data_IF_253683358305
#
_entry.id   IF_253683358305
#
_cell.length_a   1.000
_cell.length_b   1.000
_cell.length_c   1.000
_cell.angle_alpha   90.00
_cell.angle_beta   90.00
_cell.angle_gamma   90.00
#
_symmetry.space_group_name_H-M   'P 1'
#
loop_
_entity.id
_entity.type
_entity.pdbx_description
1 polymer ?
#
# COMPACT_ATOMS: atom_id res chain seq x y z
N UNK A 1 -33.87 -33.97 41.07
CA UNK A 1 -33.24 -33.07 41.62
C UNK A 1 -32.19 -32.78 39.95
N UNK A 2 -32.33 -31.85 39.90
CA UNK A 2 -32.06 -31.60 38.44
C UNK A 2 -30.99 -30.19 38.44
N UNK A 3 -29.72 -30.51 38.05
CA UNK A 3 -28.52 -29.67 38.04
C UNK A 3 -27.31 -29.78 36.90
N UNK A 4 -28.15 -29.30 36.23
CA UNK A 4 -27.57 -28.95 35.11
C UNK A 4 -28.10 -27.81 33.98
N UNK A 5 -28.25 -26.84 34.30
CA UNK A 5 -28.42 -25.55 33.03
C UNK A 5 -27.85 -23.83 33.35
N UNK A 6 -26.31 -24.28 34.04
CA UNK A 6 -25.75 -23.02 33.51
C UNK A 6 -24.35 -22.70 33.16
N UNK A 7 -24.45 -23.19 31.33
CA UNK A 7 -23.17 -22.58 30.54
C UNK A 7 -23.39 -21.89 29.29
N UNK A 8 -24.61 -22.14 28.76
CA UNK A 8 -25.17 -20.74 27.72
C UNK A 8 -25.16 -19.25 27.46
N UNK A 9 -24.56 -18.28 28.63
CA UNK A 9 -25.00 -17.42 28.30
C UNK A 9 -23.89 -16.12 27.81
N UNK A 10 -23.08 -16.65 26.73
CA UNK A 10 -22.09 -16.21 26.33
C UNK A 10 -22.30 -16.09 24.58
N UNK A 11 -22.83 -14.84 24.07
CA UNK A 11 -23.29 -14.99 22.97
C UNK A 11 -22.73 -15.15 21.97
N UNK A 12 -22.49 -16.20 21.33
CA UNK A 12 -22.18 -16.79 20.36
C UNK A 12 -21.44 -15.37 18.90
N UNK A 13 -22.14 -14.29 19.04
CA UNK A 13 -21.57 -13.20 18.39
C UNK A 13 -20.88 -12.23 18.53
N UNK A 14 -20.45 -12.41 19.98
CA UNK A 14 -19.19 -11.64 20.25
C UNK A 14 -17.58 -12.57 20.29
N UNK A 15 -17.55 -13.46 20.57
CA UNK A 15 -16.57 -14.39 19.90
C UNK A 15 -16.12 -14.52 18.79
N UNK A 16 -17.19 -14.38 17.81
CA UNK A 16 -16.48 -14.19 16.05
C UNK A 16 -16.91 -12.60 15.94
N UNK A 17 -17.28 -11.74 16.94
CA UNK A 17 -16.83 -10.21 16.44
C UNK A 17 -15.57 -9.92 16.28
N UNK A 18 -15.13 -10.77 17.46
CA UNK A 18 -13.71 -10.54 18.13
C UNK A 18 -12.80 -11.76 17.22
N UNK A 19 -12.97 -12.73 16.90
CA UNK A 19 -12.11 -13.29 15.93
C UNK A 19 -12.03 -12.64 14.40
N UNK A 20 -13.07 -11.95 13.95
CA UNK A 20 -13.04 -10.96 13.19
C UNK A 20 -12.39 -9.89 13.03
N UNK A 21 -11.90 -9.18 14.22
CA UNK A 21 -11.40 -8.16 14.45
C UNK A 21 -9.70 -8.67 14.35
N UNK A 22 -9.55 -9.51 15.27
CA UNK A 22 -7.97 -9.83 15.40
C UNK A 22 -7.27 -10.41 14.14
N UNK A 23 -8.00 -10.65 13.08
CA UNK A 23 -7.71 -11.54 11.74
C UNK A 23 -6.75 -10.05 11.17
N UNK A 24 -7.85 -9.42 10.84
CA UNK A 24 -7.71 -7.81 10.28
C UNK A 24 -6.61 -7.03 10.49
N UNK A 25 -6.06 -7.07 11.87
CA UNK A 25 -5.39 -6.34 12.73
C UNK A 25 -3.57 -6.48 12.55
N UNK A 26 -3.87 -7.98 12.08
CA UNK A 26 -2.60 -8.65 11.31
C UNK A 26 -1.75 -7.93 9.91
N UNK A 27 -2.95 -7.67 9.16
CA UNK A 27 -2.46 -6.77 8.07
C UNK A 27 -2.26 -5.31 8.03
N UNK A 28 -3.33 -4.70 9.27
CA UNK A 28 -3.50 -3.32 9.52
C UNK A 28 -2.14 -2.85 10.46
N UNK A 29 -1.20 -3.96 11.10
CA UNK A 29 -0.29 -3.58 11.39
C UNK A 29 0.95 -3.91 10.38
N UNK A 30 0.94 -4.80 9.73
CA UNK A 30 1.70 -4.71 8.43
C UNK A 30 1.56 -3.39 7.44
N UNK A 31 0.81 -3.09 7.06
CA UNK A 31 0.66 -2.06 6.62
C UNK A 31 0.90 -0.74 7.31
N UNK A 32 0.91 -0.77 8.77
CA UNK A 32 1.39 0.04 9.56
C UNK A 32 3.47 0.39 10.01
N UNK A 33 3.64 -1.18 9.53
CA UNK A 33 5.05 -1.46 9.92
C UNK A 33 5.88 -0.72 8.76
N UNK A 34 5.01 -1.01 7.23
CA UNK A 34 5.67 -0.83 6.14
C UNK A 34 5.84 0.81 5.93
N UNK A 35 4.59 1.31 6.36
CA UNK A 35 4.64 2.66 6.57
C UNK A 35 5.28 3.31 7.65
N UNK A 36 5.61 2.92 8.38
CA UNK A 36 6.84 3.01 9.28
C UNK A 36 8.49 2.79 8.83
N UNK A 37 8.56 2.36 8.08
CA UNK A 37 9.91 1.82 7.38
C UNK A 37 10.17 2.79 6.31
N UNK A 38 8.99 2.98 5.41
CA UNK A 38 8.74 4.15 4.56
C UNK A 38 9.49 5.56 5.45
N UNK A 39 8.68 6.18 6.24
CA UNK A 39 9.18 7.47 6.67
C UNK A 39 10.51 7.22 7.33
N UNK A 40 10.88 5.82 8.52
CA UNK A 40 11.61 6.15 8.67
C UNK A 40 13.70 6.48 7.49
N UNK A 41 13.03 5.34 6.54
CA UNK A 41 14.44 5.20 5.03
C UNK A 41 14.07 6.75 4.43
N UNK A 42 13.00 7.47 4.28
CA UNK A 42 12.90 9.12 4.22
C UNK A 42 13.74 9.90 4.53
N UNK A 43 13.23 9.62 6.49
CA UNK A 43 13.94 10.74 6.96
C UNK A 43 15.43 10.49 7.32
N UNK A 44 15.93 9.27 6.89
CA UNK A 44 17.36 8.83 7.23
C UNK A 44 17.82 9.49 5.59
N UNK A 45 17.22 9.35 4.35
CA UNK A 45 17.83 9.61 3.19
C UNK A 45 17.75 11.53 3.31
N UNK A 46 16.96 12.19 3.96
CA UNK A 46 16.88 13.76 4.04
C UNK A 46 18.05 13.76 4.73
N UNK A 47 18.81 13.15 5.73
CA UNK A 47 19.40 13.79 6.67
C UNK A 47 20.70 13.04 6.29
N UNK A 48 21.44 11.86 5.19
CA UNK A 48 22.34 11.38 4.70
C UNK A 48 22.60 11.47 3.34
N UNK A 49 21.46 12.41 2.62
CA UNK A 49 21.80 12.57 1.19
C UNK A 49 21.25 14.15 0.52
N UNK A 50 20.63 14.64 1.30
CA UNK A 50 19.73 16.31 1.13
C UNK A 50 20.91 17.54 0.15
N UNK A 51 22.26 16.86 0.79
CA UNK A 51 23.36 17.91 0.12
C UNK A 51 23.88 17.79 -0.92
N UNK A 52 23.98 16.59 -1.71
CA UNK A 52 23.79 16.17 -3.13
C UNK A 52 25.16 15.11 -2.56
N UNK A 53 24.76 13.94 -1.37
CA UNK A 53 25.52 13.00 -1.01
C UNK A 53 24.68 11.92 -2.13
N UNK A 54 25.72 10.99 -2.45
CA UNK A 54 25.57 9.75 -3.29
C UNK A 54 25.83 8.64 -2.53
N UNK A 55 25.37 7.27 -2.72
CA UNK A 55 25.93 6.31 -1.76
C UNK A 55 25.41 5.46 -2.82
N UNK A 56 26.97 5.03 -3.35
CA UNK A 56 26.76 3.45 -4.81
C UNK A 56 27.13 2.69 -3.53
N UNK A 57 25.73 1.55 -3.87
CA UNK A 57 25.69 0.22 -2.94
C UNK A 57 26.51 -0.63 -3.97
N UNK A 58 25.96 -0.64 -5.34
CA UNK A 58 26.09 -1.42 -6.30
C UNK A 58 26.72 -0.87 -7.53
N UNK A 59 28.21 -0.69 -8.11
CA UNK A 59 28.63 0.23 -9.13
C UNK A 59 28.01 -0.39 -10.57
N UNK A 60 27.39 0.46 -11.18
CA UNK A 60 26.45 0.56 -12.51
C UNK A 60 25.49 -0.24 -12.27
N UNK A 61 24.58 -0.52 -11.12
CA UNK A 61 23.19 -1.01 -10.82
C UNK A 61 22.14 -0.12 -9.56
N UNK A 62 22.92 0.20 -8.37
CA UNK A 62 22.05 0.61 -7.44
C UNK A 62 22.83 1.74 -6.38
N UNK A 63 22.59 2.66 -6.53
CA UNK A 63 22.35 3.58 -5.61
C UNK A 63 21.48 4.78 -4.75
N UNK A 64 21.64 5.13 -3.55
CA UNK A 64 20.91 6.11 -3.10
C UNK A 64 20.98 7.54 -3.24
N UNK A 65 20.35 8.71 -3.51
CA UNK A 65 20.45 9.89 -4.14
C UNK A 65 19.06 10.40 -3.44
N UNK A 66 19.70 11.62 -3.38
CA UNK A 66 17.66 12.33 -2.91
C UNK A 66 17.03 13.51 -3.61
N UNK A 67 16.28 12.92 -4.25
CA UNK A 67 15.02 13.26 -5.24
C UNK A 67 14.24 13.86 -4.54
N UNK A 68 13.50 14.89 -4.49
CA UNK A 68 12.02 16.27 -4.41
C UNK A 68 11.09 15.57 -5.41
N UNK A 69 10.33 14.98 -5.59
CA UNK A 69 9.14 14.71 -6.37
C UNK A 69 7.75 15.28 -6.52
N UNK A 70 7.31 16.59 -6.92
CA UNK A 70 6.12 17.31 -6.41
C UNK A 70 5.43 16.31 -7.30
N UNK A 71 5.41 15.77 -8.12
CA UNK A 71 3.56 15.11 -8.91
C UNK A 71 3.80 15.54 -10.55
N UNK A 72 5.05 15.04 -11.22
CA UNK A 72 5.08 15.99 -12.52
C UNK A 72 4.52 16.02 -13.49
N UNK A 73 3.43 15.23 -13.52
CA UNK A 73 2.45 15.10 -14.95
C UNK A 73 1.91 16.25 -14.98
N UNK A 74 1.99 17.54 -14.07
CA UNK A 74 1.58 19.13 -14.26
C UNK A 74 2.70 19.73 -13.90
N UNK A 75 3.76 19.92 -15.07
CA UNK A 75 4.97 21.01 -14.81
C UNK A 75 4.22 22.18 -15.08
N UNK A 76 3.25 22.51 -15.91
CA UNK A 76 2.06 23.70 -15.78
C UNK A 76 1.51 24.18 -14.40
N UNK A 77 1.06 23.56 -13.54
CA UNK A 77 0.50 23.27 -12.25
C UNK A 77 1.85 23.79 -11.07
N UNK A 78 2.95 24.47 -11.60
CA UNK A 78 3.93 24.66 -10.93
C UNK A 78 3.88 26.28 -10.30
N UNK A 79 2.93 27.45 -11.33
CA UNK A 79 2.96 28.38 -11.96
C UNK A 79 1.79 28.37 -10.64
N UNK A 80 0.56 27.57 -10.29
CA UNK A 80 -0.36 27.56 -10.05
C UNK A 80 -0.11 27.66 -8.20
N UNK A 81 0.66 27.26 -7.68
CA UNK A 81 1.54 27.28 -6.13
C UNK A 81 0.75 25.83 -5.09
N UNK A 82 -0.85 26.09 -4.36
CA UNK A 82 -0.91 25.05 -3.73
C UNK A 82 -1.35 24.24 -4.42
N UNK A 83 -2.28 24.51 -5.55
CA UNK A 83 -3.02 23.55 -5.98
C UNK A 83 -2.75 22.05 -6.17
N UNK A 84 -1.51 22.38 -7.21
CA UNK A 84 -1.03 20.78 -7.40
C UNK A 84 -0.81 19.81 -5.91
N UNK A 85 -0.52 20.32 -5.00
CA UNK A 85 -0.26 19.86 -3.83
C UNK A 85 -1.57 19.13 -3.39
N UNK A 86 -2.60 20.13 -3.21
CA UNK A 86 -3.39 19.81 -2.64
C UNK A 86 -4.33 18.66 -3.51
N UNK A 87 -4.18 18.86 -5.00
CA UNK A 87 -5.03 17.86 -5.48
C UNK A 87 -4.36 16.01 -5.49
N UNK A 88 -3.12 16.10 -5.51
CA UNK A 88 -2.82 15.27 -4.81
C UNK A 88 -2.84 14.40 -3.89
N UNK A 89 -3.37 15.86 -2.93
CA UNK A 89 -3.61 15.27 -1.16
C UNK A 89 -4.90 14.90 -1.54
N UNK A 90 -5.75 14.98 -2.21
CA UNK A 90 -7.13 14.35 -1.94
C UNK A 90 -7.28 13.20 -2.90
N UNK A 91 -6.74 13.06 -3.70
CA UNK A 91 -6.74 12.02 -5.04
C UNK A 91 -6.57 10.96 -3.64
N UNK A 92 -5.21 11.05 -3.34
CA UNK A 92 -4.37 9.84 -2.18
C UNK A 92 -5.24 9.67 -0.85
N UNK A 93 -6.22 10.44 -0.79
CA UNK A 93 -7.06 10.67 0.64
C UNK A 93 -8.62 9.37 0.25
N UNK A 94 -8.96 9.92 -1.27
CA UNK A 94 -10.19 9.10 -1.89
C UNK A 94 -9.14 7.43 -2.30
N UNK A 95 -7.90 7.73 -2.38
CA UNK A 95 -7.65 6.52 -2.86
C UNK A 95 -7.54 5.36 -1.52
N UNK A 96 -6.98 6.15 -0.63
CA UNK A 96 -7.03 5.47 0.74
C UNK A 96 -8.29 4.67 1.25
N UNK A 97 -9.09 5.36 1.37
CA UNK A 97 -11.22 5.21 1.29
C UNK A 97 -11.15 4.54 1.07
N UNK A 98 -11.05 4.83 -0.67
CA UNK A 98 -11.40 3.15 -1.14
C UNK A 98 -11.07 1.85 -0.89
N UNK A 99 -9.64 1.49 -1.00
CA UNK A 99 -9.01 0.47 -0.98
C UNK A 99 -9.06 0.50 0.61
N UNK A 100 -9.52 0.91 1.50
CA UNK A 100 -9.91 0.34 3.06
C UNK A 100 -11.11 -0.06 3.19
N UNK A 101 -12.26 0.73 2.14
CA UNK A 101 -13.46 0.43 2.05
C UNK A 101 -13.51 -1.47 1.39
N UNK A 102 -12.42 -1.17 0.18
CA UNK A 102 -12.40 -3.06 -0.43
C UNK A 102 -12.13 -3.69 0.74
N UNK A 103 -10.75 -3.64 1.21
CA UNK A 103 -10.27 -4.28 2.62
C UNK A 103 -11.54 -5.16 3.49
N UNK A 104 -12.05 -3.79 3.57
CA UNK A 104 -13.53 -3.96 4.90
C UNK A 104 -14.53 -4.94 4.49
N UNK A 105 -14.44 -5.61 3.07
CA UNK A 105 -15.29 -5.80 1.75
C UNK A 105 -14.88 -7.30 1.63
N UNK A 106 -13.63 -6.99 1.89
CA UNK A 106 -12.85 -8.46 1.14
C UNK A 106 -13.22 -9.62 1.99
N UNK A 107 -13.58 -10.98 1.90
CA UNK A 107 -13.67 -12.18 2.59
C UNK A 107 -11.98 -12.51 3.26
N UNK A 108 -12.36 -13.29 4.35
CA UNK A 108 -11.36 -13.60 5.22
C UNK A 108 -9.98 -14.47 4.63
N UNK A 109 -10.77 -15.18 3.70
CA UNK A 109 -9.93 -16.49 3.35
C UNK A 109 -8.79 -16.16 1.96
N UNK A 110 -9.42 -14.77 1.74
CA UNK A 110 -8.54 -14.29 0.44
C UNK A 110 -7.42 -12.98 0.86
N UNK A 111 -6.33 -13.90 1.49
CA UNK A 111 -5.48 -13.19 1.85
C UNK A 111 -4.28 -12.61 1.50
N UNK A 112 -4.34 -12.90 -0.41
CA UNK A 112 -3.69 -11.88 -0.98
C UNK A 112 -4.49 -10.69 -1.56
N UNK A 113 -5.79 -10.72 -1.54
CA UNK A 113 -6.37 -9.41 -1.79
C UNK A 113 -6.04 -8.63 -0.42
N UNK A 114 -6.00 -9.39 0.66
CA UNK A 114 -6.03 -8.35 1.95
C UNK A 114 -4.56 -7.61 1.98
N UNK A 115 -3.98 -8.99 1.98
CA UNK A 115 -2.39 -8.53 1.98
C UNK A 115 -1.91 -7.71 0.80
N UNK A 116 -2.51 -7.55 -0.46
CA UNK A 116 -2.34 -5.99 -1.78
C UNK A 116 -2.93 -4.79 -0.91
N UNK A 117 -4.35 -5.21 -0.40
CA UNK A 117 -4.56 -4.07 0.22
C UNK A 117 -4.13 -3.17 1.09
N UNK A 118 -2.77 -4.11 2.16
CA UNK A 118 -2.13 -3.39 2.93
C UNK A 118 -1.19 -2.63 2.42
N UNK A 119 -0.39 -3.45 1.35
CA UNK A 119 0.60 -2.61 0.93
C UNK A 119 0.50 -1.41 0.15
N UNK A 120 -0.88 -1.34 -0.48
CA UNK A 120 -1.49 -0.02 -0.95
C UNK A 120 -1.85 0.85 0.06
N UNK A 121 -1.95 0.46 1.16
CA UNK A 121 -2.59 1.37 2.51
C UNK A 121 -1.27 2.35 2.79
N UNK A 122 -0.60 1.05 3.19
CA UNK A 122 1.09 1.96 3.37
C UNK A 122 1.77 2.83 2.63
N UNK A 123 1.50 2.00 1.33
CA UNK A 123 2.09 3.04 0.60
C UNK A 123 1.69 4.11 -0.15
N UNK A 124 0.02 4.02 -0.27
CA UNK A 124 -0.42 5.40 -0.57
C UNK A 124 -0.43 6.06 0.89
N UNK A 125 -0.19 5.88 2.35
CA UNK A 125 -0.40 6.82 3.37
C UNK A 125 1.01 7.38 3.22
N UNK A 126 2.00 6.73 2.89
CA UNK A 126 3.79 7.24 2.92
C UNK A 126 3.77 8.33 2.15
N UNK A 127 3.38 8.13 0.77
CA UNK A 127 3.51 9.25 -0.06
C UNK A 127 2.13 10.03 0.29
N UNK A 128 0.78 10.30 0.93
CA UNK A 128 0.07 11.05 1.31
C UNK A 128 0.57 11.85 2.27
N UNK A 129 1.30 11.27 3.15
CA UNK A 129 2.26 12.04 4.65
C UNK A 129 3.46 12.93 3.96
N UNK A 130 3.95 12.41 2.94
CA UNK A 130 5.27 13.47 2.70
C UNK A 130 4.41 14.59 1.76
N UNK A 131 3.28 14.58 1.03
CA UNK A 131 2.68 15.72 -0.06
C UNK A 131 1.65 16.64 0.71
N UNK A 132 0.89 16.03 2.25
CA UNK A 132 0.49 16.69 3.28
C UNK A 132 1.43 17.77 4.06
N UNK A 133 2.84 17.05 4.20
CA UNK A 133 4.04 17.95 5.19
C UNK A 133 4.52 18.93 4.13
N UNK A 134 5.23 18.25 2.91
CA UNK A 134 6.23 19.08 2.47
C UNK A 134 5.75 19.82 1.34
N UNK A 135 4.95 19.29 0.30
CA UNK A 135 4.22 19.54 -0.98
C UNK A 135 4.78 18.72 -1.97
N UNK A 136 5.68 17.96 -1.75
CA UNK A 136 6.48 16.93 -2.35
C UNK A 136 6.61 15.00 -1.99
N UNK A 137 7.41 13.91 -2.35
CA UNK A 137 7.40 13.11 -2.26
C UNK A 137 8.72 12.92 -2.22
N UNK A 138 9.87 12.01 -0.86
CA UNK A 138 11.42 12.26 -0.62
C UNK A 138 11.37 10.60 -1.44
N UNK A 139 12.17 11.14 -2.96
CA UNK A 139 12.58 9.78 -3.61
C UNK A 139 13.96 9.52 -3.53
N UNK A 140 14.36 8.16 -3.03
CA UNK A 140 15.75 7.98 -2.78
C UNK A 140 16.51 6.61 -3.19
N UNK A 141 15.36 5.88 -4.00
CA UNK A 141 16.12 4.61 -5.09
C UNK A 141 16.50 4.66 -5.93
N UNK A 142 17.56 4.47 -6.73
CA UNK A 142 17.97 4.54 -7.99
C UNK A 142 18.44 3.25 -8.13
N UNK A 143 17.74 2.61 -9.78
CA UNK A 143 18.40 1.18 -10.33
C UNK A 143 18.65 1.74 -11.71
N UNK A 144 20.18 0.96 -12.22
CA UNK A 144 20.22 1.19 -13.73
C UNK A 144 20.78 0.22 -13.68
N UNK A 145 20.91 -0.22 -15.18
CA UNK A 145 21.16 -1.20 -15.92
C UNK A 145 21.87 -0.91 -17.65
N UNK A 146 23.35 -0.44 -17.69
CA UNK A 146 23.49 -0.01 -18.63
C UNK A 146 23.26 0.98 -18.69
N UNK A 147 22.61 1.50 -19.90
CA UNK A 147 21.74 2.88 -20.83
C UNK A 147 20.73 2.54 -20.09
N UNK A 148 19.84 2.16 -18.89
CA UNK A 148 18.72 2.14 -18.45
C UNK A 148 18.89 2.23 -17.43
N UNK A 149 17.64 3.82 -17.03
CA UNK A 149 17.49 4.09 -15.84
C UNK A 149 15.94 4.16 -15.24
N UNK A 150 15.69 2.93 -13.99
CA UNK A 150 14.50 3.48 -13.36
C UNK A 150 14.04 4.61 -12.41
N UNK A 151 12.94 5.11 -12.78
CA UNK A 151 12.73 6.53 -12.10
C UNK A 151 13.43 6.68 -10.62
N UNK A 152 13.55 7.08 -10.13
CA UNK A 152 14.11 7.20 -8.56
C UNK A 152 12.60 7.18 -8.04
N UNK A 153 12.65 6.07 -6.83
CA UNK A 153 11.37 5.67 -6.17
C UNK A 153 11.53 5.25 -4.78
N UNK A 154 11.00 5.20 -3.65
CA UNK A 154 11.00 4.78 -2.73
C UNK A 154 9.48 3.60 -1.82
N UNK A 155 9.92 3.51 -0.82
CA UNK A 155 9.48 2.12 -0.36
C UNK A 155 7.96 1.97 -0.07
N UNK A 156 7.06 3.06 -0.01
CA UNK A 156 6.01 3.98 -0.86
C UNK A 156 5.49 3.48 -2.11
N UNK A 157 6.05 3.60 -3.21
CA UNK A 157 6.01 3.60 -4.68
C UNK A 157 5.99 2.25 -4.38
N UNK A 158 7.20 1.41 -4.05
CA UNK A 158 7.60 -0.34 -4.24
C UNK A 158 6.23 -1.03 -3.61
N UNK A 159 5.58 -0.55 -2.47
CA UNK A 159 4.83 -0.88 -2.05
C UNK A 159 3.43 -0.91 -2.99
N UNK A 160 3.11 0.43 -3.32
CA UNK A 160 2.04 0.47 -4.11
C UNK A 160 2.01 -0.96 -5.25
N UNK A 161 2.68 -0.63 -6.04
CA UNK A 161 3.59 -1.65 -7.05
C UNK A 161 3.16 -2.68 -7.28
N UNK A 162 3.76 -3.35 -6.16
CA UNK A 162 3.52 -5.18 -6.14
C UNK A 162 2.19 -4.55 -5.31
N UNK A 163 1.64 -4.03 -4.40
CA UNK A 163 -0.20 -3.93 -4.32
C UNK A 163 -0.77 -4.28 -5.11
N UNK A 164 -1.12 -3.35 -6.43
CA UNK A 164 -1.55 -3.29 -7.30
C UNK A 164 -1.27 -4.34 -8.18
N UNK A 165 -0.17 -4.96 -8.45
CA UNK A 165 0.06 -6.16 -9.35
C UNK A 165 -0.58 -7.42 -8.42
N UNK A 166 -0.60 -7.36 -7.40
CA UNK A 166 -1.13 -8.80 -6.80
C UNK A 166 -2.65 -8.48 -6.98
N UNK A 167 -2.97 -7.31 -6.65
CA UNK A 167 -4.59 -6.89 -7.13
C UNK A 167 -5.53 -7.33 -8.50
N UNK A 168 -4.52 -6.88 -9.49
CA UNK A 168 -4.41 -7.12 -11.01
C UNK A 168 -4.47 -8.80 -11.43
N UNK A 169 -3.30 -9.11 -10.31
CA UNK A 169 -2.86 -11.17 -10.73
C UNK A 169 -4.43 -11.67 -9.99
N UNK A 170 -5.10 -10.94 -9.15
CA UNK A 170 -6.50 -11.63 -8.54
C UNK A 170 -7.66 -11.60 -9.65
N UNK A 171 -7.31 -10.20 -9.89
CA UNK A 171 -9.15 -9.88 -11.08
C UNK A 171 -8.39 -10.70 -12.24
N UNK A 172 -7.58 -10.77 -12.70
CA UNK A 172 -7.62 -11.84 -13.77
C UNK A 172 -7.33 -13.29 -13.68
N UNK A 173 -6.62 -13.44 -12.44
CA UNK A 173 -7.32 -15.16 -12.92
C UNK A 173 -8.07 -15.82 -12.01
N UNK A 174 -8.60 -15.47 -10.84
CA UNK A 174 -9.86 -15.82 -10.14
C UNK A 174 -11.05 -15.55 -11.02
N UNK A 175 -11.38 -14.95 -11.60
CA UNK A 175 -12.74 -14.37 -12.37
C UNK A 175 -12.70 -15.75 -13.41
N UNK A 176 -11.57 -16.17 -13.91
CA UNK A 176 -11.16 -17.33 -14.51
C UNK A 176 -11.75 -18.14 -14.37
N UNK A 177 -11.61 -18.35 -13.24
CA UNK A 177 -11.97 -20.12 -12.50
C UNK A 177 -13.11 -20.20 -11.84
N UNK A 178 -13.80 -19.17 -11.61
CA UNK A 178 -15.28 -19.22 -11.22
C UNK A 178 -16.40 -19.16 -12.34
N UNK A 179 -15.77 -18.52 -13.95
CA UNK A 179 -16.88 -18.81 -15.07
C UNK A 179 -15.93 -20.35 -15.57
N UNK A 180 -15.10 -21.29 -15.55
CA UNK A 180 -15.04 -22.46 -15.86
C UNK A 180 -15.79 -22.94 -14.65
N UNK A 181 -15.96 -22.76 -14.27
CA UNK A 181 -16.90 -23.76 -12.77
C UNK A 181 -17.96 -23.82 -13.10
N UNK A 182 -18.78 -22.19 -13.64
CA UNK A 182 -20.09 -22.10 -13.67
C UNK A 182 -20.11 -22.96 -15.09
N UNK A 183 -19.63 -22.87 -16.12
CA UNK A 183 -19.87 -24.05 -17.39
C UNK A 183 -19.69 -25.01 -17.39
N UNK A 184 -19.21 -25.18 -16.25
CA UNK A 184 -19.04 -27.13 -16.36
C UNK A 184 -19.92 -27.76 -15.41
N UNK A 185 -20.97 -26.74 -14.50
CA UNK A 185 -22.08 -27.47 -13.94
C UNK A 185 -23.22 -27.39 -14.97
N UNK A 186 -23.35 -26.73 -15.47
CA UNK A 186 -24.36 -26.12 -16.93
C UNK A 186 -24.32 -27.10 -18.12
N UNK A 187 -23.58 -28.19 -17.92
CA UNK A 187 -23.31 -29.32 -18.66
C UNK A 187 -23.33 -30.48 -17.89
N UNK A 188 -23.75 -30.87 -17.07
CA UNK A 188 -23.73 -32.09 -16.27
C UNK A 188 -25.12 -31.93 -15.52
#
# INVERSE_FOLDING_TARGET
MDTDKKSDFFPRSSVAIRTRVAWRAGYLLAAFGIYMADQASKAWAVRALRFGEERVVIPGFFQFIYTENPGIAFGQLQEGGSFGRWFFVVLAVLAVIAVFYYFMRTPRNDDRVLGACALLLAGISGNLTDRARLGYVIDFIVLHAGNFHWPTFNIADASITIGALLLAYDLIFSHRSTRINADLKDVS
#
